data_IF_338204216565
#
_entry.id   IF_338204216565
#
_cell.length_a   1.000
_cell.length_b   1.000
_cell.length_c   1.000
_cell.angle_alpha   90.00
_cell.angle_beta   90.00
_cell.angle_gamma   90.00
#
_symmetry.space_group_name_H-M   'P 1'
#
loop_
_entity.id
_entity.type
_entity.pdbx_description
1 polymer ?
#
# COMPACT_ATOMS: atom_id res chain seq x y z
N UNK A 1 -6.64 4.99 16.46
CA UNK A 1 -7.16 6.73 17.13
C UNK A 1 -6.12 7.22 16.08
N UNK A 2 -4.69 7.04 15.72
CA UNK A 2 -4.03 7.71 14.76
C UNK A 2 -4.33 7.04 13.73
N UNK A 3 -4.40 5.74 13.13
CA UNK A 3 -5.22 5.25 11.94
C UNK A 3 -6.22 4.59 11.38
N UNK A 4 -7.40 5.95 10.80
CA UNK A 4 -6.67 7.07 11.40
C UNK A 4 -7.82 8.19 11.08
N UNK A 5 -8.47 7.87 12.23
CA UNK A 5 -10.03 8.47 12.91
C UNK A 5 -9.68 9.87 13.24
N UNK A 6 -8.23 10.03 13.83
CA UNK A 6 -7.34 11.42 14.36
C UNK A 6 -7.45 12.28 12.89
N UNK A 7 -6.95 11.74 11.93
CA UNK A 7 -7.04 12.02 10.49
C UNK A 7 -8.24 12.57 10.25
N UNK A 8 -9.36 12.03 10.18
CA UNK A 8 -10.83 12.59 9.98
C UNK A 8 -11.27 13.64 11.03
N UNK A 9 -11.12 13.74 11.98
CA UNK A 9 -11.30 14.62 13.30
C UNK A 9 -10.40 15.80 12.58
N UNK A 10 -9.25 15.87 12.32
CA UNK A 10 -8.30 16.84 11.92
C UNK A 10 -9.02 17.96 10.76
N UNK A 11 -9.44 16.81 9.76
CA UNK A 11 -10.05 17.42 8.42
C UNK A 11 -11.53 18.41 8.88
N UNK A 12 -12.29 17.66 9.28
CA UNK A 12 -13.31 18.21 9.91
C UNK A 12 -13.41 19.64 10.62
N UNK A 13 -12.33 19.08 11.64
CA UNK A 13 -11.83 20.58 12.60
C UNK A 13 -11.44 22.10 11.73
N UNK A 14 -10.83 21.52 10.75
CA UNK A 14 -10.21 22.45 9.95
C UNK A 14 -11.54 22.84 8.65
N UNK A 15 -11.89 21.98 8.61
CA UNK A 15 -13.07 22.62 7.67
C UNK A 15 -14.50 23.38 8.59
N UNK A 16 -14.92 22.85 9.96
CA UNK A 16 -15.58 23.99 11.04
C UNK A 16 -14.67 25.28 11.19
N UNK A 17 -13.61 25.27 10.86
CA UNK A 17 -13.01 26.95 11.19
C UNK A 17 -13.03 27.50 9.62
N UNK A 18 -12.52 27.01 8.71
CA UNK A 18 -12.71 27.58 7.65
C UNK A 18 -14.83 27.84 6.97
N UNK A 19 -15.21 27.12 7.58
CA UNK A 19 -16.44 27.68 7.69
C UNK A 19 -17.09 29.13 8.45
N UNK A 20 -16.44 28.72 9.93
CA UNK A 20 -16.61 29.60 10.94
C UNK A 20 -16.30 31.11 10.31
N UNK A 21 -15.01 31.22 9.42
CA UNK A 21 -14.45 32.30 8.91
C UNK A 21 -14.99 32.56 6.91
N UNK A 22 -15.92 32.02 6.90
CA UNK A 22 -16.88 32.03 5.67
C UNK A 22 -15.62 32.47 4.29
N UNK A 23 -15.16 31.19 4.04
CA UNK A 23 -14.28 30.76 3.49
C UNK A 23 -14.83 29.98 2.20
N UNK A 24 -14.90 30.65 1.03
CA UNK A 24 -15.97 31.06 -0.31
C UNK A 24 -15.06 30.74 -1.50
N UNK A 25 -13.34 30.84 -1.49
CA UNK A 25 -12.78 30.71 -2.24
C UNK A 25 -12.58 29.69 -3.40
N UNK A 26 -12.84 28.84 -3.10
CA UNK A 26 -13.17 27.16 -3.43
C UNK A 26 -13.89 26.09 -2.76
N UNK A 27 -14.49 25.08 -3.76
CA UNK A 27 -15.06 24.12 -2.89
C UNK A 27 -14.03 23.14 -2.38
N UNK A 28 -14.57 23.03 -1.16
CA UNK A 28 -13.49 21.69 -0.38
C UNK A 28 -14.48 20.51 -0.50
N UNK A 29 -13.62 19.27 -1.03
CA UNK A 29 -14.51 18.12 -0.70
C UNK A 29 -14.02 16.96 0.43
N UNK A 30 -14.76 16.28 1.05
CA UNK A 30 -14.10 15.37 1.96
C UNK A 30 -14.47 14.14 1.84
N UNK A 31 -13.43 13.49 1.70
CA UNK A 31 -13.86 11.85 1.23
C UNK A 31 -13.12 10.79 2.34
N UNK A 32 -14.49 9.92 2.60
CA UNK A 32 -14.38 8.99 4.05
C UNK A 32 -14.08 7.69 3.10
N UNK A 33 -13.01 6.95 3.18
CA UNK A 33 -12.73 6.06 2.82
C UNK A 33 -12.61 4.59 4.17
N UNK A 34 -14.00 3.86 4.30
CA UNK A 34 -13.92 2.62 4.91
C UNK A 34 -13.57 1.21 5.17
N UNK A 35 -12.86 1.37 3.95
CA UNK A 35 -11.98 -0.58 3.80
C UNK A 35 -10.34 -0.10 3.08
N UNK A 36 -10.15 1.03 3.30
CA UNK A 36 -8.47 1.15 3.00
C UNK A 36 -7.31 -0.38 3.31
N UNK A 37 -7.73 -0.83 5.01
CA UNK A 37 -7.09 -1.25 5.69
C UNK A 37 -7.23 -2.91 5.02
N UNK A 38 -8.05 -3.35 4.41
CA UNK A 38 -8.39 -4.28 3.80
C UNK A 38 -7.64 -4.06 1.85
N UNK A 39 -7.16 -3.17 1.93
CA UNK A 39 -6.95 -2.73 0.65
C UNK A 39 -8.48 -3.30 -0.37
N UNK A 40 -9.40 -1.88 -0.02
CA UNK A 40 -10.71 -1.95 -0.94
C UNK A 40 -10.86 -3.55 -1.26
N UNK A 41 -10.84 -3.90 -0.55
CA UNK A 41 -11.42 -5.77 -0.95
C UNK A 41 -13.19 -5.47 -0.68
N UNK A 42 -13.35 -4.84 0.64
CA UNK A 42 -14.78 -5.01 1.12
C UNK A 42 -15.59 -4.85 -0.23
N UNK A 43 -15.44 -3.63 -1.02
CA UNK A 43 -16.23 -2.56 -2.02
C UNK A 43 -15.23 -3.21 -3.03
N UNK A 44 -14.58 -4.21 -3.53
CA UNK A 44 -14.40 -5.49 -4.87
C UNK A 44 -13.78 -3.54 -5.13
N UNK A 45 -12.68 -2.83 -4.94
CA UNK A 45 -12.10 -1.86 -5.13
C UNK A 45 -12.81 -0.70 -6.13
N UNK A 46 -14.41 -0.74 -5.65
CA UNK A 46 -15.12 0.39 -6.67
C UNK A 46 -14.57 2.19 -5.88
N UNK A 47 -14.14 1.56 -5.11
CA UNK A 47 -13.72 3.07 -4.13
C UNK A 47 -12.40 3.56 -4.12
N UNK A 48 -11.28 2.68 -4.90
CA UNK A 48 -9.92 2.75 -5.54
C UNK A 48 -10.17 4.04 -7.00
N UNK A 49 -11.97 3.65 -7.53
CA UNK A 49 -11.84 4.35 -9.23
C UNK A 49 -12.71 5.64 -8.28
N UNK A 50 -13.83 5.63 -7.62
CA UNK A 50 -14.34 6.77 -6.62
C UNK A 50 -13.48 8.02 -6.58
N UNK A 51 -12.39 7.68 -5.87
CA UNK A 51 -11.52 8.51 -5.33
C UNK A 51 -11.34 9.83 -6.00
N UNK A 52 -10.48 8.91 -6.65
CA UNK A 52 -9.86 9.79 -8.30
C UNK A 52 -10.62 10.15 -8.81
N UNK A 53 -12.23 9.83 -9.05
CA UNK A 53 -12.81 10.37 -9.79
C UNK A 53 -13.65 11.80 -9.08
N UNK A 54 -13.65 11.50 -7.92
CA UNK A 54 -14.28 12.43 -7.35
C UNK A 54 -13.52 14.01 -6.82
N UNK A 55 -11.87 13.18 -6.42
CA UNK A 55 -10.85 13.91 -6.56
C UNK A 55 -9.96 15.17 -8.11
N UNK A 56 -10.79 14.44 -9.17
CA UNK A 56 -10.66 15.35 -10.53
C UNK A 56 -11.05 16.77 -10.45
N UNK A 57 -9.53 17.20 -10.94
CA UNK A 57 -9.59 18.51 -11.00
C UNK A 57 -9.61 19.57 -9.65
N UNK A 58 -8.93 18.64 -8.92
CA UNK A 58 -8.63 19.14 -7.47
C UNK A 58 -7.08 20.10 -7.80
N UNK A 59 -6.62 20.86 -6.91
CA UNK A 59 -5.35 21.61 -7.57
C UNK A 59 -4.61 21.06 -6.21
N UNK A 60 -5.20 20.64 -5.02
CA UNK A 60 -4.41 19.57 -3.86
C UNK A 60 -5.46 18.48 -3.56
N UNK A 61 -4.53 17.55 -3.02
CA UNK A 61 -4.97 16.20 -2.11
C UNK A 61 -4.53 16.23 -1.12
N UNK A 62 -5.14 16.09 0.12
CA UNK A 62 -4.47 16.32 1.61
C UNK A 62 -4.69 14.73 2.06
N UNK A 63 -3.94 14.00 2.15
CA UNK A 63 -4.11 12.61 2.60
C UNK A 63 -4.22 12.38 4.41
N UNK A 64 -5.12 12.46 5.08
CA UNK A 64 -5.12 12.35 6.68
C UNK A 64 -4.25 11.51 7.01
N UNK A 65 -3.23 10.42 6.64
CA UNK A 65 -3.10 9.49 7.39
C UNK A 65 -2.42 9.73 8.60
N UNK A 66 -2.04 8.69 9.24
CA UNK A 66 -0.67 9.44 10.59
C UNK A 66 0.58 9.83 10.10
N UNK A 67 0.94 11.02 10.74
CA UNK A 67 2.36 11.33 10.79
C UNK A 67 2.94 10.85 11.41
N UNK A 68 4.05 10.83 11.41
CA UNK A 68 5.60 10.66 12.60
C UNK A 68 5.98 12.44 12.32
N UNK A 69 6.15 12.81 13.36
CA UNK A 69 6.56 13.91 13.63
C UNK A 69 6.44 14.95 12.57
N UNK A 70 7.02 16.27 12.12
CA UNK A 70 7.05 17.05 11.12
C UNK A 70 7.33 16.48 9.67
N UNK A 71 7.03 15.42 9.17
CA UNK A 71 7.20 14.77 8.27
C UNK A 71 5.78 14.61 7.18
N UNK A 72 6.33 14.55 5.93
CA UNK A 72 4.95 14.44 4.98
C UNK A 72 5.44 13.41 3.97
N UNK A 73 4.36 12.12 3.07
CA UNK A 73 4.84 11.27 2.86
C UNK A 73 4.59 11.49 1.34
N UNK A 74 5.71 11.46 0.55
CA UNK A 74 5.49 12.21 -1.16
C UNK A 74 5.75 10.73 -1.90
N UNK A 75 6.21 9.04 -1.46
CA UNK A 75 6.53 8.51 -1.92
C UNK A 75 6.23 6.66 -1.63
N UNK A 76 5.54 6.21 -1.69
CA UNK A 76 5.21 4.88 -1.50
C UNK A 76 5.98 3.63 -2.39
N UNK A 77 6.17 2.47 -1.15
CA UNK A 77 6.54 1.06 -2.20
C UNK A 77 4.62 0.56 -2.38
N UNK A 78 4.65 0.29 -3.90
CA UNK A 78 3.77 -0.78 -4.01
C UNK A 78 3.45 -2.03 -3.88
N UNK A 79 2.53 -2.98 -3.19
CA UNK A 79 2.36 -4.27 -3.04
C UNK A 79 1.72 -5.43 -3.98
N UNK A 80 2.22 -6.06 -4.86
CA UNK A 80 1.48 -7.25 -5.30
C UNK A 80 1.57 -8.33 -4.26
N UNK A 81 0.21 -9.14 -3.90
CA UNK A 81 0.08 -10.58 -3.56
C UNK A 81 -0.34 -11.40 -4.42
N UNK A 82 0.61 -12.92 -4.02
CA UNK A 82 0.26 -14.15 -5.09
C UNK A 82 0.12 -15.43 -4.78
N UNK A 83 -0.91 -15.90 -5.11
CA UNK A 83 -0.97 -16.86 -4.29
C UNK A 83 -0.91 -18.14 -5.36
N UNK A 84 -0.14 -19.29 -5.07
CA UNK A 84 0.69 -19.98 -6.31
C UNK A 84 0.10 -21.29 -5.74
N UNK A 85 -0.44 -22.35 -6.07
CA UNK A 85 -1.01 -23.69 -6.36
C UNK A 85 -0.35 -24.28 -7.02
N UNK A 86 0.48 -25.78 -6.36
CA UNK A 86 0.86 -26.75 -7.37
C UNK A 86 0.40 -28.38 -7.43
N UNK A 87 0.23 -28.51 -8.17
CA UNK A 87 -0.53 -29.87 -7.69
C UNK A 87 0.76 -31.29 -8.67
N UNK A 88 1.23 -31.85 -8.00
CA UNK A 88 1.86 -32.99 -8.62
C UNK A 88 1.09 -34.61 -8.73
N UNK A 89 1.85 -35.44 -8.54
CA UNK A 89 1.36 -36.64 -8.55
C UNK A 89 1.47 -37.85 -7.12
N UNK A 90 0.27 -37.88 -6.77
CA UNK A 90 0.18 -38.77 -5.53
C UNK A 90 0.79 -40.11 -5.29
N UNK A 91 1.77 -41.12 -4.76
CA UNK A 91 1.77 -42.28 -4.60
C UNK A 91 2.82 -42.52 -3.24
N UNK A 92 2.77 -43.92 -2.71
CA UNK A 92 3.43 -44.07 -1.47
C UNK A 92 4.86 -43.71 -1.11
N UNK A 93 5.55 -43.53 -0.22
CA UNK A 93 6.47 -42.94 -0.14
C UNK A 93 7.97 -43.85 -0.83
N UNK A 94 7.36 -45.53 -0.38
CA UNK A 94 8.48 -46.29 -0.53
C UNK A 94 8.67 -46.29 -2.46
N UNK A 95 7.75 -45.75 -3.38
CA UNK A 95 7.80 -45.61 -4.78
C UNK A 95 7.64 -44.04 -5.18
N UNK A 96 8.65 -43.10 -4.54
CA UNK A 96 8.57 -41.48 -4.82
C UNK A 96 9.14 -41.34 -6.00
N UNK A 97 9.84 -41.72 -6.73
CA UNK A 97 10.69 -41.96 -7.75
C UNK A 97 9.56 -42.15 -9.22
N UNK A 98 8.11 -42.50 -8.90
CA UNK A 98 7.15 -42.78 -9.66
C UNK A 98 6.19 -41.95 -9.54
N UNK A 99 6.26 -40.83 -8.62
CA UNK A 99 5.30 -39.89 -8.08
C UNK A 99 5.66 -38.49 -8.61
N UNK A 100 5.39 -37.58 -8.46
CA UNK A 100 5.50 -36.07 -8.38
C UNK A 100 5.27 -34.66 -7.35
N UNK A 101 6.26 -34.49 -6.24
CA UNK A 101 6.13 -34.02 -5.36
C UNK A 101 5.80 -32.54 -5.59
N UNK A 102 4.78 -32.01 -4.99
CA UNK A 102 4.40 -30.77 -5.06
C UNK A 102 5.16 -29.93 -4.28
N UNK A 103 5.14 -30.58 -2.94
CA UNK A 103 5.93 -29.91 -2.33
C UNK A 103 7.87 -29.66 -2.68
N UNK A 104 8.21 -30.35 -3.43
CA UNK A 104 9.60 -30.22 -3.96
C UNK A 104 9.28 -29.17 -5.32
N UNK A 105 8.45 -29.19 -5.69
CA UNK A 105 8.07 -27.99 -6.91
C UNK A 105 8.16 -26.55 -6.27
N UNK A 106 7.23 -26.77 -5.51
CA UNK A 106 7.30 -25.07 -4.28
C UNK A 106 8.28 -24.90 -3.82
N UNK A 107 9.56 -25.56 -3.38
CA UNK A 107 10.44 -25.43 -2.64
C UNK A 107 11.56 -24.34 -3.64
N UNK A 108 11.66 -25.29 -5.17
CA UNK A 108 12.06 -24.45 -6.38
C UNK A 108 11.62 -22.99 -6.58
N UNK A 109 10.43 -23.03 -6.65
CA UNK A 109 9.52 -21.68 -6.94
C UNK A 109 9.85 -20.90 -6.13
N UNK A 110 9.75 -21.53 -4.82
CA UNK A 110 10.01 -20.20 -3.64
C UNK A 110 11.83 -19.91 -3.55
N UNK A 111 12.80 -20.50 -3.76
CA UNK A 111 14.27 -19.68 -4.10
C UNK A 111 14.57 -19.36 -5.35
N UNK A 112 13.11 -19.37 -6.22
CA UNK A 112 13.77 -18.80 -7.48
C UNK A 112 12.89 -17.02 -7.33
N UNK A 113 11.92 -17.21 -6.45
CA UNK A 113 11.16 -15.99 -6.16
C UNK A 113 11.63 -15.64 -5.00
N UNK A 114 12.51 -15.63 -4.15
CA UNK A 114 13.48 -15.33 -3.27
C UNK A 114 14.33 -14.90 -3.70
N UNK A 115 15.16 -14.95 -4.57
CA UNK A 115 16.12 -14.37 -5.36
C UNK A 115 15.79 -13.11 -5.91
N UNK A 116 14.73 -12.21 -6.08
CA UNK A 116 14.28 -11.25 -6.33
C UNK A 116 14.73 -10.36 -4.93
N UNK A 117 14.62 -10.97 -3.87
CA UNK A 117 15.57 -9.77 -3.04
C UNK A 117 16.60 -8.54 -3.35
N UNK A 118 17.59 -9.45 -3.87
CA UNK A 118 18.78 -8.23 -4.21
C UNK A 118 18.75 -7.01 -5.16
N UNK A 119 17.66 -6.93 -5.70
CA UNK A 119 17.27 -5.40 -6.27
C UNK A 119 16.95 -4.59 -5.32
N UNK A 120 17.23 -3.74 -5.48
CA UNK A 120 17.17 -2.40 -4.50
C UNK A 120 16.13 -1.60 -5.06
N UNK A 121 15.43 -2.19 -6.05
CA UNK A 121 13.36 -1.73 -5.95
C UNK A 121 12.66 -2.89 -5.69
N UNK A 122 12.87 -3.81 -5.87
CA UNK A 122 12.24 -5.35 -5.94
C UNK A 122 12.57 -5.83 -4.42
N UNK A 123 11.39 -6.68 -3.86
CA UNK A 123 11.41 -7.29 -2.79
C UNK A 123 10.41 -8.14 -2.90
N UNK A 124 10.71 -9.37 -3.20
CA UNK A 124 9.82 -11.04 -2.29
C UNK A 124 10.07 -11.31 -1.02
N UNK A 125 8.51 -11.88 -0.67
CA UNK A 125 8.85 -12.90 0.54
C UNK A 125 7.50 -13.76 0.17
N UNK A 126 8.17 -14.50 0.45
CA UNK A 126 7.18 -16.15 0.67
C UNK A 126 6.64 -16.74 2.02
N UNK A 127 6.19 -16.27 2.48
CA UNK A 127 5.70 -15.83 3.90
C UNK A 127 4.55 -16.84 4.14
N UNK A 128 3.94 -17.82 3.61
CA UNK A 128 2.80 -18.81 3.59
C UNK A 128 3.40 -20.20 2.85
N UNK A 129 3.12 -21.01 3.65
CA UNK A 129 3.27 -22.51 2.91
C UNK A 129 2.63 -23.42 3.06
N UNK A 130 1.78 -24.54 2.44
CA UNK A 130 0.92 -25.19 3.24
C UNK A 130 0.95 -26.39 1.99
N UNK A 131 0.92 -27.74 2.47
CA UNK A 131 1.37 -29.13 1.38
C UNK A 131 1.20 -30.12 1.86
N UNK A 132 1.02 -31.13 1.53
CA UNK A 132 1.01 -32.50 2.00
C UNK A 132 -0.15 -32.81 3.17
N UNK A 133 0.09 -34.29 3.26
CA UNK A 133 -1.08 -35.00 4.04
C UNK A 133 -0.44 -35.73 5.17
N UNK A 134 0.70 -36.81 4.95
CA UNK A 134 1.43 -37.60 5.35
C UNK A 134 2.79 -37.87 5.20
N UNK A 135 3.69 -38.19 5.94
CA UNK A 135 5.35 -38.03 5.84
C UNK A 135 5.39 -39.78 4.76
N UNK A 136 4.64 -40.55 4.63
CA UNK A 136 4.65 -41.95 3.85
C UNK A 136 3.75 -41.37 2.25
N UNK A 137 3.80 -40.09 2.12
CA UNK A 137 2.60 -40.29 0.92
C UNK A 137 3.79 -38.53 0.15
N UNK A 138 3.80 -39.42 -1.00
CA UNK A 138 4.42 -37.66 -2.19
C UNK A 138 3.33 -37.20 -2.13
N UNK A 139 3.61 -35.88 -1.99
CA UNK A 139 2.71 -34.67 -1.57
C UNK A 139 2.06 -34.47 -3.07
N UNK A 140 0.61 -34.64 -3.61
CA UNK A 140 0.09 -34.06 -4.31
C UNK A 140 -0.20 -32.59 -4.81
N UNK A 141 -0.43 -31.62 -4.00
CA UNK A 141 -0.80 -30.40 -3.62
C UNK A 141 -0.10 -29.40 -2.51
N UNK A 142 0.62 -28.65 -3.40
CA UNK A 142 1.25 -27.52 -2.38
C UNK A 142 0.65 -26.11 -2.52
N UNK A 143 0.50 -25.31 -1.53
CA UNK A 143 0.16 -23.88 -1.59
C UNK A 143 1.35 -22.69 -1.29
N UNK A 144 1.54 -21.68 -1.89
CA UNK A 144 2.26 -20.82 -0.94
C UNK A 144 2.01 -19.28 -1.62
N UNK A 145 2.32 -18.71 -0.75
CA UNK A 145 1.82 -17.01 -0.99
C UNK A 145 3.49 -16.23 -1.28
N UNK A 146 3.28 -15.84 -1.98
CA UNK A 146 4.37 -14.26 -2.28
C UNK A 146 3.70 -13.01 -2.06
N UNK A 147 4.41 -12.17 -1.22
CA UNK A 147 4.55 -10.59 -1.78
C UNK A 147 5.26 -10.04 -1.98
N UNK A 148 5.04 -9.30 -3.43
CA UNK A 148 6.09 -8.34 -3.72
C UNK A 148 6.23 -6.89 -3.86
N UNK A 149 7.23 -6.32 -3.70
CA UNK A 149 7.23 -4.77 -3.20
C UNK A 149 7.98 -4.04 -4.19
N UNK A 150 7.62 -3.08 -5.01
CA UNK A 150 8.32 -2.26 -5.67
C UNK A 150 7.77 -0.41 -5.78
N UNK A 151 8.34 0.55 -6.41
CA UNK A 151 8.84 1.97 -6.46
C UNK A 151 7.97 2.17 -7.20
N UNK A 152 8.14 1.27 -8.53
CA UNK A 152 7.34 2.14 -9.60
C UNK A 152 6.49 1.25 -10.01
N UNK A 153 5.44 1.18 -10.87
CA UNK A 153 4.24 0.74 -11.50
C UNK A 153 4.75 -0.17 -12.86
N UNK A 154 6.38 0.24 -13.85
CA UNK A 154 7.02 -0.26 -14.21
C UNK A 154 7.77 -1.72 -13.80
N UNK A 155 8.22 -1.43 -12.23
CA UNK A 155 8.89 -2.17 -11.35
C UNK A 155 7.67 -3.55 -11.33
N UNK A 156 6.18 -3.33 -11.16
CA UNK A 156 5.20 -4.17 -10.82
C UNK A 156 5.02 -4.87 -11.65
N UNK A 157 4.76 -4.28 -12.79
CA UNK A 157 4.67 -5.22 -14.28
C UNK A 157 5.93 -6.15 -14.46
N UNK A 158 6.70 -5.85 -14.23
CA UNK A 158 8.35 -6.60 -14.24
C UNK A 158 7.96 -7.58 -13.23
N UNK A 159 7.74 -7.50 -12.06
CA UNK A 159 7.68 -8.51 -10.61
C UNK A 159 5.99 -9.77 -11.27
N UNK A 160 5.16 -9.34 -12.04
CA UNK A 160 4.27 -9.91 -12.56
C UNK A 160 4.88 -10.51 -13.04
N UNK A 161 5.54 -10.48 -14.49
CA UNK A 161 6.25 -11.39 -15.42
C UNK A 161 6.95 -12.31 -14.47
N UNK A 162 7.92 -12.25 -13.97
CA UNK A 162 8.48 -13.03 -12.79
C UNK A 162 7.71 -13.51 -12.02
N UNK A 163 6.65 -13.52 -11.37
CA UNK A 163 5.68 -14.54 -11.07
C UNK A 163 5.42 -15.54 -11.73
N UNK A 164 5.11 -14.67 -13.13
CA UNK A 164 4.27 -15.81 -14.24
C UNK A 164 5.66 -16.86 -14.27
N UNK A 165 6.33 -16.37 -15.21
CA UNK A 165 7.59 -16.85 -15.43
C UNK A 165 7.84 -18.48 -14.36
N UNK A 166 8.44 -17.91 -12.83
CA UNK A 166 8.40 -19.11 -12.15
C UNK A 166 7.26 -19.97 -12.14
N UNK A 167 6.23 -19.67 -12.10
CA UNK A 167 4.99 -20.41 -12.49
C UNK A 167 4.44 -21.20 -13.17
N UNK A 168 5.02 -20.58 -14.33
CA UNK A 168 5.41 -21.40 -15.82
C UNK A 168 6.54 -22.87 -15.80
N UNK A 169 7.85 -22.42 -15.00
CA UNK A 169 8.83 -23.15 -15.20
C UNK A 169 8.53 -24.26 -14.20
N UNK A 170 8.84 -25.80 -14.58
CA UNK A 170 8.76 -26.95 -14.44
C UNK A 170 9.64 -27.43 -13.51
N UNK A 171 10.48 -28.15 -12.90
CA UNK A 171 11.36 -27.72 -12.01
C UNK A 171 11.33 -29.80 -11.62
N UNK A 172 9.88 -30.14 -11.26
CA UNK A 172 9.72 -31.63 -11.00
C UNK A 172 8.85 -32.23 -12.09
N UNK A 173 9.08 -32.96 -12.41
CA UNK A 173 8.39 -33.65 -14.12
C UNK A 173 6.98 -33.86 -13.69
N UNK A 174 6.20 -33.81 -13.87
CA UNK A 174 4.93 -34.59 -13.33
C UNK A 174 3.87 -33.27 -12.78
N UNK A 175 4.80 -32.38 -12.39
CA UNK A 175 4.02 -30.78 -11.72
C UNK A 175 3.24 -30.21 -12.79
N UNK A 176 2.45 -29.19 -11.89
CA UNK A 176 1.86 -28.03 -12.69
C UNK A 176 1.40 -26.83 -11.70
N UNK A 177 1.60 -25.88 -12.11
CA UNK A 177 1.05 -24.54 -11.07
C UNK A 177 0.36 -23.50 -11.68
N UNK A 178 -0.74 -23.10 -10.66
CA UNK A 178 -1.51 -22.28 -11.13
C UNK A 178 -1.07 -21.08 -10.04
N UNK A 179 -1.32 -19.70 -11.23
CA UNK A 179 -0.72 -18.24 -10.13
C UNK A 179 -2.15 -17.77 -10.05
N UNK A 180 -2.45 -17.10 -8.88
CA UNK A 180 -3.56 -16.14 -8.63
C UNK A 180 -2.91 -14.68 -8.30
N UNK A 181 -3.11 -13.59 -8.72
CA UNK A 181 -2.91 -12.12 -8.10
C UNK A 181 -3.81 -12.35 -6.95
N UNK A 182 -3.78 -12.27 -5.55
CA UNK A 182 -5.03 -12.22 -4.43
C UNK A 182 -4.84 -10.59 -4.73
N UNK A 183 -4.30 -9.80 -4.82
CA UNK A 183 -4.86 -8.41 -4.57
C UNK A 183 -3.50 -7.81 -4.57
N UNK A 184 -3.62 -6.33 -5.30
CA UNK A 184 -2.17 -5.28 -5.38
C UNK A 184 -2.91 -3.90 -5.19
N UNK A 185 -1.48 -3.00 -4.88
CA UNK A 185 -2.02 -2.02 -4.39
C UNK A 185 -0.72 -1.09 -5.63
N UNK A 186 -1.03 0.23 -6.07
CA UNK A 186 -0.01 0.65 -7.33
C UNK A 186 1.17 1.32 -6.33
N UNK A 187 2.38 1.61 -6.35
CA UNK A 187 3.27 2.50 -6.04
C UNK A 187 2.78 3.91 -5.88
N UNK A 188 2.77 4.77 -4.88
CA UNK A 188 3.19 6.40 -4.85
C UNK A 188 4.04 6.52 -5.42
N UNK A 189 4.52 6.74 -6.80
CA UNK A 189 6.02 7.29 -7.32
C UNK A 189 6.12 8.65 -6.76
N UNK A 190 7.37 9.13 -6.96
CA UNK A 190 8.07 10.37 -6.99
C UNK A 190 7.47 11.29 -8.01
N UNK A 191 6.65 12.24 -7.57
CA UNK A 191 6.21 12.57 -8.94
C UNK A 191 6.54 14.48 -8.50
N UNK A 192 6.76 15.02 -9.60
CA UNK A 192 7.37 17.05 -9.05
C UNK A 192 5.90 17.75 -8.39
N UNK A 193 5.10 17.71 -9.37
CA UNK A 193 3.94 18.06 -8.70
C UNK A 193 3.47 17.77 -7.10
N UNK A 194 3.63 16.18 -6.38
CA UNK A 194 4.01 16.25 -5.00
C UNK A 194 4.41 17.35 -4.05
N UNK A 195 5.60 17.38 -4.54
CA UNK A 195 7.15 17.93 -4.13
C UNK A 195 6.42 19.24 -4.11
N UNK A 196 6.01 20.07 -5.27
CA UNK A 196 5.71 21.15 -5.36
C UNK A 196 4.58 21.82 -4.71
N UNK A 197 3.55 21.03 -4.40
CA UNK A 197 2.87 21.17 -3.51
C UNK A 197 3.11 21.20 -1.82
N UNK A 198 3.97 20.21 -1.45
CA UNK A 198 4.39 20.32 -0.49
C UNK A 198 5.58 21.41 -0.08
N UNK A 199 6.60 21.98 -1.13
CA UNK A 199 6.98 23.06 -0.96
C UNK A 199 6.14 24.65 -0.85
N UNK A 200 5.00 24.44 -1.77
CA UNK A 200 3.83 25.69 -1.37
C UNK A 200 3.21 25.35 0.26
N UNK A 201 2.79 24.06 0.43
CA UNK A 201 2.58 24.10 1.86
C UNK A 201 3.22 24.60 2.61
N UNK A 202 5.01 24.25 3.14
CA UNK A 202 5.47 24.87 3.82
C UNK A 202 5.82 26.50 3.83
N UNK A 203 5.75 26.93 2.56
CA UNK A 203 5.73 28.57 2.22
C UNK A 203 4.44 28.89 3.15
N UNK A 204 2.84 28.68 3.45
CA UNK A 204 2.40 28.72 3.99
C UNK A 204 2.26 28.41 5.10
N UNK A 205 2.83 27.44 5.42
CA UNK A 205 3.02 27.41 6.93
C UNK A 205 4.29 28.27 8.00
N UNK A 206 5.16 28.72 6.66
CA UNK A 206 6.10 29.27 7.71
C UNK A 206 5.62 30.93 8.08
N UNK A 207 4.82 31.34 6.90
CA UNK A 207 4.01 32.50 6.88
C UNK A 207 2.70 32.49 7.97
N UNK A 208 2.91 31.39 8.59
CA UNK A 208 1.48 31.09 9.78
C UNK A 208 1.85 31.11 10.83
N UNK A 209 3.39 30.81 10.75
CA UNK A 209 4.12 30.38 12.26
C UNK A 209 3.56 28.67 12.36
N UNK A 210 3.65 27.82 11.38
CA UNK A 210 3.34 27.12 11.70
C UNK A 210 4.55 25.71 11.10
N UNK A 211 4.63 24.73 11.86
CA UNK A 211 6.31 23.86 11.71
C UNK A 211 5.99 23.27 9.73
N UNK A 212 7.01 23.21 9.30
CA UNK A 212 7.16 22.98 7.99
C UNK A 212 7.51 21.68 8.06
N UNK A 213 6.93 20.65 7.16
CA UNK A 213 6.92 19.13 6.80
C UNK A 213 8.59 18.74 5.96
N UNK A 214 9.32 17.91 6.24
CA UNK A 214 10.08 17.15 5.48
C UNK A 214 9.55 16.05 4.69
N UNK A 215 10.08 15.98 3.11
CA UNK A 215 9.33 14.80 2.83
C UNK A 215 10.02 13.57 2.96
N UNK A 216 9.13 12.72 3.20
CA UNK A 216 9.75 11.16 3.45
C UNK A 216 9.20 10.04 2.17
N UNK A 217 9.47 8.64 2.51
CA UNK A 217 9.00 7.55 1.92
C UNK A 217 7.89 6.83 2.98
N UNK A 218 7.60 6.39 2.52
CA UNK A 218 6.69 4.85 3.24
C UNK A 218 7.03 3.62 3.10
N UNK A 219 7.08 2.75 3.46
CA UNK A 219 6.96 1.75 3.48
C UNK A 219 5.76 0.52 2.62
N UNK A 220 4.73 1.26 3.89
CA UNK A 220 3.10 0.80 3.78
C UNK A 220 2.46 1.67 2.19
N UNK A 221 1.43 0.61 1.85
CA UNK A 221 0.41 1.34 0.71
C UNK A 221 -0.29 2.51 1.64
N UNK A 222 -1.62 3.16 1.22
CA UNK A 222 -2.32 4.24 1.21
C UNK A 222 -2.88 4.97 -0.11
N UNK A 223 -4.02 5.38 0.14
CA UNK A 223 -4.98 5.59 -1.14
C UNK A 223 -4.28 6.36 -1.92
N UNK A 224 -3.36 7.15 -1.14
CA UNK A 224 -2.71 8.64 -1.74
C UNK A 224 -2.09 8.09 -3.18
N UNK A 225 -1.91 6.45 -3.31
CA UNK A 225 -0.81 6.20 -4.96
C UNK A 225 -1.87 6.50 -5.79
N UNK A 226 -3.21 5.29 -5.50
CA UNK A 226 -4.45 6.06 -6.56
C UNK A 226 -4.36 7.48 -7.11
N UNK A 227 -4.81 8.55 -5.89
CA UNK A 227 -4.60 9.90 -6.42
C UNK A 227 -3.33 10.58 -7.36
N UNK A 228 -2.06 10.22 -6.79
CA UNK A 228 -0.80 10.43 -7.18
C UNK A 228 -0.48 9.54 -8.81
N UNK A 229 -1.47 8.95 -9.44
CA UNK A 229 -1.66 7.49 -10.30
C UNK A 229 -2.58 8.30 -11.17
N UNK A 230 -3.77 8.91 -10.74
CA UNK A 230 -4.71 10.03 -12.10
C UNK A 230 -3.57 11.01 -11.89
N UNK A 231 -2.78 11.82 -11.73
CA UNK A 231 -2.06 13.22 -11.86
C UNK A 231 -2.40 13.83 -10.89
N UNK A 232 -2.84 13.58 -10.04
CA UNK A 232 -4.03 14.88 -8.88
C UNK A 232 -2.48 14.97 -7.87
N UNK A 233 -2.08 16.10 -7.64
CA UNK A 233 -0.93 16.95 -6.71
C UNK A 233 -1.35 15.96 -5.06
N UNK A 234 -0.64 15.31 -4.67
CA UNK A 234 -1.17 14.73 -3.36
C UNK A 234 -0.20 14.85 -2.24
N UNK A 235 0.00 15.13 -1.07
CA UNK A 235 0.34 15.29 0.35
C UNK A 235 -0.03 14.12 0.77
N UNK A 236 0.46 13.00 1.37
CA UNK A 236 0.34 11.81 2.49
C UNK A 236 0.52 12.32 3.89
N UNK A 237 0.10 11.90 4.90
CA UNK A 237 0.20 11.42 5.89
C UNK A 237 0.32 12.90 6.42
N UNK A 238 -0.57 13.78 6.91
CA UNK A 238 -0.55 14.75 6.98
C UNK A 238 -1.57 14.47 8.43
N UNK A 239 -2.19 13.89 9.11
CA UNK A 239 -3.06 13.59 9.99
C UNK A 239 -2.45 13.52 11.35
N UNK A 240 -2.81 12.87 12.15
CA UNK A 240 -2.39 12.78 13.49
C UNK A 240 -1.43 12.04 14.13
N UNK A 241 -0.41 12.30 14.77
CA UNK A 241 0.68 11.45 14.77
C UNK A 241 0.43 10.81 16.24
N UNK A 242 1.17 9.30 16.12
CA UNK A 242 0.99 8.47 16.93
C UNK A 242 1.53 7.09 16.71
N UNK A 243 1.53 5.91 17.38
CA UNK A 243 2.48 4.86 17.09
C UNK A 243 1.13 3.53 17.12
N UNK A 244 2.47 2.53 17.14
CA UNK A 244 1.53 1.51 17.28
C UNK A 244 0.52 0.97 16.79
N UNK A 245 0.40 1.47 15.37
CA UNK A 245 -0.62 1.36 14.37
C UNK A 245 -1.11 -0.09 14.52
N UNK A 246 -2.22 -0.66 13.83
CA UNK A 246 -2.97 -2.39 14.43
C UNK A 246 -2.27 -2.93 15.02
N UNK A 247 -2.55 -2.30 16.25
CA UNK A 247 -2.26 -2.97 17.84
C UNK A 247 -3.06 -2.70 18.87
N UNK A 248 -3.39 -3.02 20.06
CA UNK A 248 -4.06 -2.80 20.97
C UNK A 248 -3.70 -1.47 21.87
N UNK A 249 -2.36 -1.65 21.45
CA UNK A 249 -1.30 0.02 21.92
C UNK A 249 -1.97 0.99 21.25
N UNK A 250 -2.25 1.18 20.13
CA UNK A 250 -2.02 2.39 19.14
C UNK A 250 -2.58 3.37 20.09
N UNK A 251 -2.10 4.71 19.81
CA UNK A 251 -2.34 5.85 20.87
C UNK A 251 -2.62 7.18 19.48
N UNK A 252 -2.96 8.09 19.47
CA UNK A 252 -2.81 9.13 19.00
C UNK A 252 -2.26 10.33 20.25
N UNK A 253 -1.22 11.24 19.32
CA UNK A 253 -0.81 12.50 20.08
C UNK A 253 -2.27 13.40 20.09
N UNK A 254 -2.58 13.73 21.16
CA UNK A 254 -3.52 14.89 21.00
C UNK A 254 -3.36 16.21 20.92
N UNK A 255 -2.16 16.84 20.85
CA UNK A 255 -1.57 18.37 20.59
C UNK A 255 -1.56 18.71 19.15
N UNK A 256 -1.00 17.11 18.73
CA UNK A 256 -1.05 17.09 16.95
C UNK A 256 -2.21 16.90 16.41
N UNK A 257 -2.81 16.50 17.14
CA UNK A 257 -4.59 16.78 16.10
C UNK A 257 -5.15 18.68 16.27
N UNK A 258 -4.92 19.44 17.04
CA UNK A 258 -4.87 20.29 16.80
C UNK A 258 -3.79 20.83 15.50
N UNK A 259 -2.80 20.68 15.79
CA UNK A 259 -1.59 20.75 14.94
C UNK A 259 -1.95 20.49 13.34
N UNK A 260 -2.48 19.68 13.05
CA UNK A 260 -2.80 18.86 11.71
C UNK A 260 -3.91 19.81 11.39
N UNK A 261 -5.04 20.14 12.31
CA UNK A 261 -6.25 20.84 12.11
C UNK A 261 -6.01 22.07 11.51
N UNK A 262 -4.85 22.59 12.36
CA UNK A 262 -4.53 23.84 11.48
C UNK A 262 -3.64 24.13 10.07
N UNK A 263 -3.13 22.49 10.11
CA UNK A 263 -2.15 23.25 8.86
C UNK A 263 -3.00 22.57 7.55
N UNK A 264 -4.08 22.20 7.95
CA UNK A 264 -5.12 21.73 6.63
C UNK A 264 -5.79 22.72 6.69
N UNK A 265 -6.04 23.56 7.58
CA UNK A 265 -7.06 25.04 7.46
C UNK A 265 -6.05 26.24 6.98
N UNK A 266 -4.97 26.06 6.97
CA UNK A 266 -4.07 26.99 6.65
C UNK A 266 -3.86 26.77 4.89
N UNK A 267 -3.33 25.61 4.61
CA UNK A 267 -2.99 24.91 3.55
C UNK A 267 -4.60 25.45 2.07
N UNK A 268 -6.06 24.78 2.93
CA UNK A 268 -6.85 25.50 2.37
C UNK A 268 -7.39 26.50 2.04
N UNK A 269 -6.71 27.54 3.24
CA UNK A 269 -6.94 29.27 3.06
C UNK A 269 -6.24 29.80 2.14
N UNK A 270 -4.90 29.28 1.81
CA UNK A 270 -4.00 30.04 1.17
C UNK A 270 -3.45 29.63 -0.40
N UNK A 271 -3.40 28.40 -0.25
CA UNK A 271 -3.00 27.82 -1.69
C UNK A 271 -3.83 28.51 -2.54
#
# INVERSE_FOLDING_TARGET
>A
MTDCKGGIVAALLAMTALAEVGFTARPVKLILQSDEENNSTSSQKTTLDFMPEKAAGSIAFLNCESTRGNTAVLWRRGIARYRLEVTGKSIHASRCNEGASAIAEVAHKILALEQMKDTKALTCNCGLIEGGTADNTVPEVCTFRAAVRFNTNEEAAEADRMVHQVAETTYIAGTSCKVRKINSRCAMEKADRNFALLARMNEIYAENGLPTLTARQSLGGSDAAEITEFGIPCVDSIGVAGDYIHTPQEYGVLSSLVAAAKRIAAVVYCI
#
